data_IF_677586622579
#
_entry.id   IF_677586622579
#
_cell.length_a   1.000
_cell.length_b   1.000
_cell.length_c   1.000
_cell.angle_alpha   90.00
_cell.angle_beta   90.00
_cell.angle_gamma   90.00
#
_symmetry.space_group_name_H-M   'P 1'
#
loop_
_entity.id
_entity.type
_entity.pdbx_description
1 polymer ?
#
# COMPACT_ATOMS: atom_id res chain seq x y z
N UNK A 1 -5.27 22.99 -15.47
CA UNK A 1 -5.11 22.49 -13.83
C UNK A 1 -5.91 23.96 -13.30
N UNK A 2 -6.96 23.94 -12.92
CA UNK A 2 -7.08 25.12 -11.93
C UNK A 2 -6.53 25.53 -10.76
N UNK A 3 -6.32 27.00 -10.40
CA UNK A 3 -5.41 27.07 -9.25
C UNK A 3 -5.85 26.36 -7.94
N UNK A 4 -7.33 26.44 -7.88
CA UNK A 4 -7.99 25.42 -6.61
C UNK A 4 -7.77 24.07 -6.20
N UNK A 5 -7.97 23.25 -7.67
CA UNK A 5 -7.27 22.11 -7.76
C UNK A 5 -5.82 22.14 -7.15
N UNK A 6 -5.07 22.64 -7.82
CA UNK A 6 -3.16 22.34 -7.68
C UNK A 6 -3.57 22.50 -5.68
N UNK A 7 -3.99 24.03 -5.22
CA UNK A 7 -4.40 24.18 -3.70
C UNK A 7 -4.44 22.68 -2.63
N UNK A 8 -6.21 22.08 -3.59
CA UNK A 8 -5.92 21.13 -2.42
C UNK A 8 -5.31 19.46 -2.79
N UNK A 9 -4.58 19.67 -3.54
CA UNK A 9 -3.40 18.37 -4.00
C UNK A 9 -2.62 19.23 -3.11
N UNK A 10 -1.93 20.11 -3.23
CA UNK A 10 -0.72 20.60 -2.18
C UNK A 10 -1.00 20.06 -0.82
N UNK A 11 -2.76 20.72 0.02
CA UNK A 11 -2.78 20.46 0.89
C UNK A 11 -3.15 19.08 1.54
N UNK A 12 -3.56 18.06 0.67
CA UNK A 12 -3.85 16.73 0.94
C UNK A 12 -1.99 16.03 1.17
N UNK A 13 -0.92 16.45 0.23
CA UNK A 13 -0.14 15.87 -0.06
C UNK A 13 0.53 16.76 1.66
N UNK A 14 0.47 17.85 2.14
CA UNK A 14 1.15 18.53 3.44
C UNK A 14 0.66 17.50 4.60
N UNK A 15 -0.79 16.89 4.24
CA UNK A 15 -1.20 16.52 5.63
C UNK A 15 -0.83 14.88 5.40
N UNK A 16 -0.65 14.61 4.43
CA UNK A 16 0.10 12.94 4.18
C UNK A 16 1.39 13.16 4.75
N UNK A 17 2.47 13.85 4.69
CA UNK A 17 3.68 14.26 5.15
C UNK A 17 3.81 14.36 6.86
N UNK A 18 2.86 15.53 7.18
CA UNK A 18 2.81 15.50 8.63
C UNK A 18 2.03 14.24 9.34
N UNK A 19 1.05 13.88 8.71
CA UNK A 19 1.24 11.90 9.29
C UNK A 19 2.45 11.01 9.54
N UNK A 20 2.98 11.32 8.32
CA UNK A 20 4.10 10.05 8.36
C UNK A 20 5.48 10.88 9.11
N UNK A 21 5.61 11.62 8.94
CA UNK A 21 6.51 12.56 10.28
C UNK A 21 6.33 12.39 11.47
N UNK A 22 5.10 12.24 12.35
CA UNK A 22 4.61 11.95 13.51
C UNK A 22 4.17 10.64 13.49
N UNK A 23 4.62 10.02 12.50
CA UNK A 23 4.02 8.13 12.82
C UNK A 23 4.97 7.72 13.97
N UNK A 24 4.34 7.05 14.88
CA UNK A 24 5.10 6.66 16.00
C UNK A 24 5.86 5.00 15.53
N UNK A 25 5.73 4.50 14.07
CA UNK A 25 6.10 3.11 14.24
C UNK A 25 7.05 3.20 12.94
N UNK A 26 7.66 4.60 12.31
CA UNK A 26 8.22 4.43 11.54
C UNK A 26 9.00 5.80 11.49
N UNK A 27 10.77 5.86 10.81
CA UNK A 27 11.09 6.81 11.01
C UNK A 27 10.97 7.20 9.43
N UNK A 28 10.67 8.56 9.51
CA UNK A 28 9.92 9.41 7.96
C UNK A 28 11.53 9.98 7.38
N UNK A 29 11.53 9.51 6.01
CA UNK A 29 12.59 9.66 5.32
C UNK A 29 12.59 10.97 4.24
N UNK A 30 11.91 11.00 3.42
CA UNK A 30 11.57 11.94 2.39
C UNK A 30 10.17 11.57 1.63
N UNK A 31 9.72 12.48 1.11
CA UNK A 31 8.92 12.89 0.15
C UNK A 31 9.18 12.41 -1.33
N UNK A 32 8.73 11.19 -1.72
CA UNK A 32 9.34 10.97 -3.17
C UNK A 32 8.55 11.51 -4.38
N UNK A 33 8.74 11.38 -5.61
CA UNK A 33 8.37 12.17 -6.76
C UNK A 33 7.96 11.00 -7.29
N UNK A 34 6.85 11.34 -8.06
CA UNK A 34 6.17 9.67 -9.16
C UNK A 34 7.00 9.13 -10.28
N UNK A 35 8.32 9.88 -10.35
CA UNK A 35 9.34 9.12 -11.26
C UNK A 35 9.70 7.97 -10.31
N UNK A 36 10.18 8.20 -9.45
CA UNK A 36 10.50 7.02 -8.50
C UNK A 36 9.20 6.00 -7.74
N UNK A 37 8.24 5.81 -8.74
CA UNK A 37 6.80 5.08 -8.57
C UNK A 37 6.78 4.36 -9.73
N UNK A 38 7.14 4.68 -10.28
CA UNK A 38 6.99 4.28 -12.04
C UNK A 38 7.13 2.39 -12.16
N UNK A 39 8.33 2.20 -11.68
CA UNK A 39 7.92 0.39 -11.65
C UNK A 39 6.70 0.29 -10.96
N UNK A 40 6.26 0.90 -9.76
CA UNK A 40 5.72 0.08 -9.04
C UNK A 40 4.02 0.08 -9.79
N UNK A 41 3.66 1.46 -10.48
CA UNK A 41 2.78 1.72 -11.23
C UNK A 41 2.64 0.36 -12.47
N UNK A 42 3.87 0.19 -13.26
CA UNK A 42 4.09 -0.69 -14.16
C UNK A 42 3.62 -1.66 -13.56
N UNK A 43 3.98 -2.14 -12.07
CA UNK A 43 3.70 -3.66 -11.65
C UNK A 43 2.36 -3.48 -11.52
N UNK A 44 1.44 -2.76 -10.81
CA UNK A 44 0.18 -2.78 -10.44
C UNK A 44 -0.78 -2.98 -12.03
N UNK A 45 -0.18 -1.61 -13.34
CA UNK A 45 -0.65 -1.70 -14.19
C UNK A 45 -0.70 -3.39 -15.37
N UNK A 46 0.16 -4.01 -14.94
CA UNK A 46 0.64 -5.33 -15.48
C UNK A 46 -0.23 -6.09 -14.47
N UNK A 47 -0.43 -6.45 -13.17
CA UNK A 47 -0.81 -7.31 -12.42
C UNK A 47 -2.21 -7.45 -12.20
N UNK A 48 -2.99 -6.05 -12.68
CA UNK A 48 -4.46 -5.87 -11.97
C UNK A 48 -5.16 -5.90 -13.69
N UNK A 49 -4.88 -6.59 -14.89
CA UNK A 49 -5.71 -6.63 -15.72
C UNK A 49 -6.93 -7.54 -16.12
N UNK A 50 -8.34 -7.00 -15.84
CA UNK A 50 -9.51 -7.88 -15.69
C UNK A 50 -9.60 -8.19 -17.29
N UNK A 51 -8.89 -8.07 -18.55
CA UNK A 51 -9.10 -8.32 -19.59
C UNK A 51 -7.92 -9.34 -20.33
N UNK A 52 -8.06 -9.97 -19.72
CA UNK A 52 -7.40 -11.40 -20.11
C UNK A 52 -7.52 -12.82 -19.46
N UNK A 53 -8.68 -13.63 -20.42
CA UNK A 53 -9.38 -14.62 -20.21
C UNK A 53 -8.68 -15.99 -19.37
N UNK A 54 -7.10 -15.82 -18.97
CA UNK A 54 -6.57 -16.55 -18.43
C UNK A 54 -5.30 -16.03 -17.52
N UNK A 55 -5.98 -14.90 -17.31
CA UNK A 55 -4.77 -14.51 -16.08
C UNK A 55 -4.81 -14.69 -14.78
N UNK A 56 -3.72 -15.56 -14.35
CA UNK A 56 -3.75 -15.58 -12.59
C UNK A 56 -2.13 -15.03 -12.49
N UNK A 57 -1.96 -13.92 -12.28
CA UNK A 57 -0.54 -13.29 -11.59
C UNK A 57 -1.13 -12.72 -10.48
N UNK A 58 -1.41 -13.23 -9.37
CA UNK A 58 -1.38 -13.16 -7.76
C UNK A 58 -0.74 -14.12 -7.30
N UNK A 59 -0.07 -13.43 -5.90
CA UNK A 59 0.57 -15.08 -5.26
C UNK A 59 -0.37 -15.48 -4.60
N UNK A 60 -1.28 -15.20 -3.88
CA UNK A 60 -2.11 -15.86 -3.04
C UNK A 60 -3.21 -14.88 -2.96
N UNK A 61 -4.49 -15.39 -2.79
CA UNK A 61 -6.06 -15.26 -2.24
C UNK A 61 -6.51 -15.48 -1.23
N UNK A 62 -7.19 -14.21 -0.35
CA UNK A 62 -8.01 -14.47 0.18
C UNK A 62 -9.36 -14.62 -0.20
N UNK A 63 -10.43 -15.53 0.52
CA UNK A 63 -11.86 -15.74 -0.10
C UNK A 63 -12.59 -15.11 0.73
N UNK A 64 -13.64 -13.64 0.30
CA UNK A 64 -14.55 -13.35 0.97
C UNK A 64 -15.92 -14.52 1.01
N UNK A 65 -15.61 -15.12 2.01
CA UNK A 65 -16.98 -16.01 2.09
C UNK A 65 -18.03 -14.76 2.52
N UNK A 66 -19.21 -15.71 2.93
CA UNK A 66 -20.60 -15.27 3.73
C UNK A 66 -20.49 -13.88 4.60
N UNK A 67 -19.33 -13.90 5.63
CA UNK A 67 -19.10 -13.02 6.84
C UNK A 67 -18.08 -12.53 6.42
N UNK A 68 -18.21 -11.49 5.45
CA UNK A 68 -17.41 -9.90 5.91
C UNK A 68 -16.98 -9.94 6.48
N UNK A 69 -15.67 -9.82 7.09
CA UNK A 69 -15.21 -9.25 8.22
C UNK A 69 -13.57 -8.41 8.20
N UNK A 70 -13.73 -7.34 7.81
CA UNK A 70 -12.45 -6.05 7.35
C UNK A 70 -11.97 -6.51 8.54
N UNK A 71 -11.66 -6.83 9.40
CA UNK A 71 -10.59 -7.15 10.66
C UNK A 71 -9.92 -8.51 10.27
N UNK A 72 -10.53 -9.33 9.91
CA UNK A 72 -9.45 -10.90 8.93
C UNK A 72 -9.40 -10.72 8.46
N UNK A 73 -9.59 -9.93 7.48
CA UNK A 73 -9.36 -9.28 5.91
C UNK A 73 -7.65 -8.47 6.42
N UNK A 74 -8.16 -7.80 7.36
CA UNK A 74 -6.80 -6.93 7.43
C UNK A 74 -5.35 -7.77 7.99
N UNK A 75 -5.82 -8.62 9.11
CA UNK A 75 -4.76 -9.43 9.96
C UNK A 75 -3.85 -10.82 9.17
N UNK A 76 -4.89 -11.04 7.72
CA UNK A 76 -4.15 -11.89 6.40
C UNK A 76 -3.67 -11.26 5.52
N UNK A 77 -3.53 -9.36 5.43
CA UNK A 77 -2.69 -8.67 4.95
C UNK A 77 -1.27 -8.72 5.56
N UNK A 78 -1.48 -7.93 6.55
CA UNK A 78 -0.95 -7.93 7.57
C UNK A 78 0.23 -9.08 7.94
N UNK A 79 -0.21 -10.72 8.29
CA UNK A 79 0.51 -11.65 8.12
C UNK A 79 1.11 -11.80 6.76
N UNK A 80 0.80 -11.48 5.57
CA UNK A 80 1.43 -11.95 4.70
C UNK A 80 2.58 -10.60 4.58
N UNK A 81 2.25 -9.28 4.74
CA UNK A 81 3.96 -8.17 5.12
C UNK A 81 4.60 -8.68 5.79
N UNK A 82 4.79 -9.30 7.23
CA UNK A 82 5.18 -9.71 8.14
C UNK A 82 5.87 -10.30 7.71
N UNK A 83 5.61 -11.24 6.65
CA UNK A 83 6.56 -12.41 6.02
C UNK A 83 8.03 -12.01 5.00
N UNK A 84 7.76 -10.67 4.37
CA UNK A 84 8.04 -10.14 3.46
C UNK A 84 9.14 -9.11 3.81
N UNK A 85 8.60 -8.34 4.86
CA UNK A 85 9.44 -7.06 5.94
C UNK A 85 9.61 -7.13 7.13
N UNK A 86 10.47 -6.43 6.99
CA UNK A 86 11.11 -6.34 8.62
C UNK A 86 11.35 -5.04 9.38
N UNK A 87 11.51 -4.85 10.70
CA UNK A 87 12.20 -3.64 11.22
C UNK A 87 13.51 -3.36 10.67
N UNK A 88 13.68 -1.96 10.40
CA UNK A 88 14.73 -1.24 9.36
C UNK A 88 14.99 -1.50 8.08
N UNK A 89 13.53 -1.89 7.26
CA UNK A 89 13.43 -1.90 6.40
C UNK A 89 13.04 -0.57 6.07
N UNK A 90 13.34 -0.06 4.80
CA UNK A 90 12.94 1.09 4.11
C UNK A 90 12.10 1.12 3.29
N UNK A 91 11.13 1.25 2.76
CA UNK A 91 9.95 0.98 2.32
C UNK A 91 9.50 2.60 1.63
N UNK A 92 8.83 2.66 0.16
CA UNK A 92 7.89 3.57 -0.30
C UNK A 92 6.38 3.69 -0.40
N UNK A 93 5.37 4.19 0.44
CA UNK A 93 4.31 3.91 0.54
C UNK A 93 3.64 4.98 -0.83
N UNK A 94 3.35 4.50 -2.47
CA UNK A 94 2.81 5.25 -3.31
C UNK A 94 1.80 5.93 -2.72
N UNK A 95 1.71 7.06 -3.58
CA UNK A 95 0.24 7.73 -3.74
C UNK A 95 0.20 8.24 -5.21
N UNK A 96 -0.57 8.48 -5.78
CA UNK A 96 -1.20 9.21 -7.37
C UNK A 96 -0.42 9.71 -7.40
N UNK A 97 0.45 11.11 -7.18
CA UNK A 97 1.27 12.16 -7.75
C UNK A 97 2.82 11.99 -7.18
N UNK A 98 2.71 11.06 -5.85
CA UNK A 98 3.67 11.46 -5.09
C UNK A 98 4.30 10.08 -3.83
N UNK A 99 5.69 9.99 -3.64
CA UNK A 99 5.41 8.75 -2.56
C UNK A 99 5.67 9.07 -0.83
N UNK A 100 5.59 8.67 0.09
CA UNK A 100 6.32 8.57 1.04
C UNK A 100 7.25 7.63 1.71
N UNK A 101 8.51 8.04 1.74
CA UNK A 101 9.60 6.61 1.80
C UNK A 101 9.70 7.06 3.53
N UNK A 102 9.42 5.95 4.17
CA UNK A 102 10.02 5.69 5.48
C UNK A 102 10.85 4.42 5.54
N UNK A 103 11.90 4.33 7.22
CA UNK A 103 12.40 3.19 8.14
C UNK A 103 11.21 2.97 8.79
N UNK A 104 10.91 1.52 8.39
CA UNK A 104 10.17 0.77 9.19
C UNK A 104 10.43 0.63 10.73
N UNK A 105 9.89 0.89 12.01
CA UNK A 105 10.36 0.46 13.33
C UNK A 105 9.78 -0.51 13.86
N UNK A 106 8.07 -0.79 13.48
CA UNK A 106 7.43 -1.77 14.01
C UNK A 106 6.77 -2.26 12.96
N UNK A 107 6.81 -3.26 11.84
CA UNK A 107 5.89 -3.67 10.83
C UNK A 107 4.96 -3.98 10.86
N UNK A 108 3.93 -4.60 11.67
CA UNK A 108 2.73 -5.01 11.68
C UNK A 108 2.41 -4.02 12.63
N UNK A 109 2.11 -2.92 13.60
CA UNK A 109 2.00 -2.17 14.14
C UNK A 109 1.52 -0.66 13.53
N UNK A 110 2.78 -0.45 12.59
CA UNK A 110 2.54 0.39 11.61
C UNK A 110 1.43 0.09 10.14
N UNK A 111 1.28 -0.87 9.72
CA UNK A 111 0.64 -1.27 8.96
C UNK A 111 -1.06 -1.52 9.37
N UNK A 112 -0.61 -1.85 10.19
CA UNK A 112 -2.22 -2.02 10.94
C UNK A 112 -2.80 -0.68 11.48
N UNK A 113 -2.54 0.18 11.64
CA UNK A 113 -2.60 1.79 11.43
C UNK A 113 -3.24 2.18 10.05
N UNK A 114 -2.04 2.00 9.14
CA UNK A 114 -2.86 2.31 8.02
C UNK A 114 -4.24 1.71 7.52
N UNK A 115 -4.11 0.23 7.40
CA UNK A 115 -5.31 -0.45 7.12
C UNK A 115 -6.87 0.17 8.31
N UNK A 116 -6.46 -0.02 9.50
CA UNK A 116 -7.59 0.62 10.64
C UNK A 116 -7.84 1.57 9.78
N UNK A 117 -7.04 2.86 9.33
CA UNK A 117 -7.32 3.99 9.05
C UNK A 117 -8.32 4.19 7.91
N UNK A 118 -8.36 3.35 7.07
CA UNK A 118 -8.84 2.83 5.70
C UNK A 118 -10.21 2.13 6.24
N UNK A 119 -10.61 1.28 7.05
CA UNK A 119 -11.73 0.87 7.64
C UNK A 119 -12.45 1.42 8.31
N UNK A 120 -11.72 3.10 9.00
CA UNK A 120 -12.54 3.68 9.84
C UNK A 120 -12.96 4.61 9.07
N UNK A 121 -12.46 4.97 7.72
CA UNK A 121 -12.38 6.09 6.54
C UNK A 121 -13.91 5.41 5.65
N UNK A 122 -14.26 4.16 5.95
CA UNK A 122 -14.86 3.23 4.96
C UNK A 122 -14.32 3.53 3.66
N UNK A 123 -12.71 3.31 3.07
CA UNK A 123 -12.20 3.39 2.48
C UNK A 123 -11.46 2.01 1.85
N UNK A 124 -11.50 1.05 1.11
CA UNK A 124 -11.05 -0.05 0.50
C UNK A 124 -9.60 -0.66 1.34
N UNK A 125 -9.71 -1.86 1.47
CA UNK A 125 -8.24 -2.03 2.17
C UNK A 125 -7.19 -2.33 1.20
N UNK A 126 -7.34 -2.22 -0.36
CA UNK A 126 -6.62 -2.00 -1.01
C UNK A 126 -4.86 -0.99 -0.53
N UNK A 127 -3.66 -1.63 -0.34
CA UNK A 127 -2.53 -1.19 0.45
C UNK A 127 -1.64 -1.97 -0.42
N UNK A 128 -0.60 -1.30 -1.03
CA UNK A 128 1.04 -1.71 -1.29
C UNK A 128 2.04 -0.82 -0.93
N UNK A 129 3.47 -1.21 -1.38
CA UNK A 129 4.66 -0.59 -0.73
C UNK A 129 5.67 -1.24 -1.69
N UNK A 130 6.70 -0.24 -1.68
CA UNK A 130 7.92 -0.79 -2.61
C UNK A 130 8.57 -0.72 -1.22
N UNK A 131 9.31 -2.22 -1.22
CA UNK A 131 10.48 -2.22 -0.04
C UNK A 131 11.77 -2.20 -0.66
N UNK A 132 12.36 -0.88 -0.15
CA UNK A 132 13.56 -1.16 -1.40
C UNK A 132 14.44 -1.91 -0.47
N UNK A 133 14.75 -2.06 0.57
CA UNK A 133 15.50 -2.63 1.37
C UNK A 133 15.68 -4.38 0.99
N UNK A 134 14.71 -5.15 0.91
CA UNK A 134 14.37 -6.17 0.06
C UNK A 134 14.01 -6.34 -1.03
N UNK A 135 14.23 -5.51 -1.90
CA UNK A 135 13.88 -5.30 -3.17
C UNK A 135 12.56 -5.87 -4.22
N UNK A 136 11.31 -5.28 -3.34
CA UNK A 136 10.24 -6.13 -3.93
C UNK A 136 9.17 -5.20 -3.63
N UNK A 137 8.34 -5.26 -4.31
CA UNK A 137 6.99 -4.71 -4.95
C UNK A 137 5.44 -5.83 -4.16
N UNK A 138 4.98 -5.30 -3.34
CA UNK A 138 3.97 -5.89 -2.83
C UNK A 138 2.53 -4.85 -2.61
N UNK A 139 1.50 -5.57 -3.18
CA UNK A 139 0.33 -4.66 -3.28
C UNK A 139 -0.73 -5.88 -2.74
N UNK A 140 -1.87 -5.49 -2.50
CA UNK A 140 -3.13 -6.26 -1.85
C UNK A 140 -4.15 -5.23 -2.52
N UNK A 141 -5.34 -6.03 -3.13
CA UNK A 141 -6.42 -5.40 -4.88
C UNK A 141 -7.91 -6.03 -3.21
N UNK A 142 -8.82 -5.41 -3.00
CA UNK A 142 -9.87 -5.71 -2.11
C UNK A 142 -11.00 -5.81 -3.41
N UNK A 143 -11.52 -6.72 -4.10
CA UNK A 143 -11.84 -7.01 -4.95
C UNK A 143 -13.90 -7.34 -4.12
N UNK A 144 -15.00 -8.06 -5.56
CA UNK A 144 -15.93 -8.09 -4.58
C UNK A 144 -16.39 -9.85 -3.64
N UNK A 145 -15.02 -10.34 -4.51
CA UNK A 145 -15.29 -11.72 -3.69
C UNK A 145 -13.81 -12.26 -3.32
N UNK A 146 -12.77 -11.82 -3.39
CA UNK A 146 -11.24 -12.07 -2.75
C UNK A 146 -10.90 -10.44 -2.83
N UNK A 147 -9.74 -11.18 -1.53
CA UNK A 147 -8.72 -10.04 -1.49
C UNK A 147 -7.53 -10.41 -2.37
N UNK A 148 -6.62 -9.73 -3.14
CA UNK A 148 -5.37 -10.18 -3.85
C UNK A 148 -3.79 -10.26 -3.27
N UNK A 149 -3.30 -10.93 -3.12
CA UNK A 149 -1.68 -10.35 -3.17
C UNK A 149 -1.33 -10.61 -4.32
N UNK A 150 -0.23 -9.67 -4.55
CA UNK A 150 0.43 -9.86 -5.99
C UNK A 150 2.05 -9.25 -5.67
N UNK A 151 2.98 -9.93 -5.73
CA UNK A 151 4.52 -9.76 -5.13
C UNK A 151 5.27 -9.98 -6.20
N UNK A 152 6.05 -8.95 -6.14
CA UNK A 152 7.52 -8.79 -7.47
C UNK A 152 8.43 -9.07 -6.87
N UNK A 153 9.69 -9.74 -7.07
CA UNK A 153 11.28 -9.41 -6.73
C UNK A 153 11.83 -8.69 -7.57
N UNK A 154 12.51 -7.78 -7.38
CA UNK A 154 13.04 -6.67 -8.37
C UNK A 154 14.48 -7.42 -8.47
#
# INVERSE_FOLDING_TARGET
MNTLEAKRKALAKERIETKYKSHKDCTFIEVVTADKLQEFYDFISTHIRYTEENYQRYNDRYCIGEKYDKYSIRNWIIEKIAKQTKPSDIIILPFLDFGICVELMRVEAFFEAELDEKISQHIGLDIGYINLSQQILHYFSDEEYFVFEYYERL
#
